data_IF_771212108384
#
_entry.id   IF_771212108384
#
_cell.length_a   1.000
_cell.length_b   1.000
_cell.length_c   1.000
_cell.angle_alpha   90.00
_cell.angle_beta   90.00
_cell.angle_gamma   90.00
#
_symmetry.space_group_name_H-M   'P 1'
#
loop_
_entity.id
_entity.type
_entity.pdbx_description
1 polymer ?
#
# COMPACT_ATOMS: atom_id res chain seq x y z
N UNK A 1 -8.65 -16.40 -14.87
CA UNK A 1 -7.83 -15.67 -13.42
C UNK A 1 -7.65 -16.25 -12.35
N UNK A 2 -7.42 -17.38 -11.76
CA UNK A 2 -7.26 -17.96 -10.27
C UNK A 2 -6.41 -18.38 -9.50
N UNK A 3 -5.50 -17.43 -9.92
CA UNK A 3 -4.38 -17.14 -8.38
C UNK A 3 -4.76 -16.05 -7.25
N UNK A 4 -4.54 -16.34 -6.40
CA UNK A 4 -4.81 -15.49 -5.23
C UNK A 4 -3.41 -14.05 -5.43
N UNK A 5 -4.00 -13.16 -5.10
CA UNK A 5 -3.68 -11.80 -5.08
C UNK A 5 -2.09 -12.13 -4.18
N UNK A 6 -0.87 -11.70 -4.19
CA UNK A 6 0.31 -11.34 -3.29
C UNK A 6 0.62 -10.40 -2.85
N UNK A 7 0.71 -9.54 -3.82
CA UNK A 7 1.82 -8.42 -4.04
C UNK A 7 0.54 -7.21 -4.34
N UNK A 8 0.23 -5.84 -4.16
CA UNK A 8 -0.07 -4.81 -3.76
C UNK A 8 1.21 -3.09 -3.60
N UNK A 9 0.91 -3.18 -5.35
CA UNK A 9 1.38 -1.73 -5.49
C UNK A 9 0.53 -0.62 -5.33
N UNK A 10 0.69 0.54 -4.62
CA UNK A 10 0.07 1.87 -4.01
C UNK A 10 1.19 2.81 -4.95
N UNK A 11 0.09 3.71 -5.81
CA UNK A 11 1.06 4.62 -6.07
C UNK A 11 0.25 5.33 -5.55
N UNK A 12 1.19 6.68 -5.47
CA UNK A 12 0.62 8.24 -4.67
C UNK A 12 0.76 7.88 -2.98
N UNK A 13 1.28 9.40 -2.17
CA UNK A 13 1.35 9.01 -1.05
C UNK A 13 0.32 10.03 -0.39
N UNK A 14 0.89 10.76 0.83
CA UNK A 14 -0.27 11.85 1.41
C UNK A 14 -0.96 11.06 2.39
N UNK A 15 -1.97 11.15 2.77
CA UNK A 15 -2.95 10.42 3.85
C UNK A 15 -3.52 9.43 3.20
N UNK A 16 -3.91 9.57 2.00
CA UNK A 16 -5.22 8.54 1.13
C UNK A 16 -4.21 7.01 1.19
N UNK A 17 -2.35 7.66 0.68
CA UNK A 17 -1.89 6.56 -0.03
C UNK A 17 -1.39 5.66 1.72
N UNK A 18 -0.89 6.39 2.18
CA UNK A 18 -0.25 5.76 3.65
C UNK A 18 -1.83 5.26 4.45
N UNK A 19 -2.70 5.81 4.21
CA UNK A 19 -3.94 4.85 5.37
C UNK A 19 -4.59 3.89 4.77
N UNK A 20 -4.38 3.78 3.38
CA UNK A 20 -4.85 2.18 2.60
C UNK A 20 -3.55 1.42 2.74
N UNK A 21 -2.08 1.53 2.72
CA UNK A 21 -1.10 0.92 2.46
C UNK A 21 -1.26 0.17 3.96
N UNK A 22 -1.25 1.32 5.67
CA UNK A 22 -1.62 0.58 7.02
C UNK A 22 -2.39 -0.66 7.12
N UNK A 23 -3.44 -0.05 6.35
CA UNK A 23 -5.28 -0.93 6.55
C UNK A 23 -4.75 -2.16 5.90
N UNK A 24 -4.21 -2.41 4.21
CA UNK A 24 -3.94 -3.76 4.08
C UNK A 24 -3.00 -4.32 4.56
N UNK A 25 -1.90 -3.65 4.81
CA UNK A 25 -0.96 -4.20 5.50
C UNK A 25 -1.15 -5.12 6.87
N UNK A 26 -2.17 -4.60 7.91
CA UNK A 26 -2.63 -5.09 9.26
C UNK A 26 -3.67 -5.78 9.06
N UNK A 27 -4.88 -5.67 7.64
CA UNK A 27 -5.60 -6.97 7.69
C UNK A 27 -4.91 -8.66 7.34
N UNK A 28 -4.09 -7.98 6.39
CA UNK A 28 -3.78 -9.24 5.49
C UNK A 28 -1.71 -8.99 6.31
N UNK A 29 -1.69 -9.21 7.22
CA UNK A 29 -0.68 -9.75 7.93
C UNK A 29 0.99 -9.65 7.24
N UNK A 30 1.30 -8.26 6.71
CA UNK A 30 2.13 -8.03 5.50
C UNK A 30 3.63 -8.38 6.21
N UNK A 31 3.36 -8.04 7.61
CA UNK A 31 4.87 -8.19 8.38
C UNK A 31 5.12 -9.75 8.15
N UNK A 32 4.30 -10.83 7.99
CA UNK A 32 4.33 -12.18 8.76
C UNK A 32 4.82 -12.78 6.58
N UNK A 33 5.88 -13.58 6.70
CA UNK A 33 6.31 -14.30 5.58
C UNK A 33 5.12 -14.77 4.79
N UNK A 34 4.12 -15.14 5.37
CA UNK A 34 3.33 -15.19 4.14
C UNK A 34 1.95 -14.51 4.35
N UNK A 35 2.16 -13.38 4.63
CA UNK A 35 1.45 -11.99 3.98
C UNK A 35 0.77 -11.57 2.85
N UNK A 36 0.45 -10.44 2.39
CA UNK A 36 0.48 -9.69 1.27
C UNK A 36 1.38 -9.04 1.68
N UNK A 37 2.86 -8.45 0.49
CA UNK A 37 3.06 -7.64 0.61
C UNK A 37 2.76 -6.42 -0.34
N UNK A 38 2.70 -5.55 0.35
CA UNK A 38 2.38 -4.21 0.33
C UNK A 38 3.64 -2.89 -0.21
N UNK A 39 3.36 -2.38 -1.46
CA UNK A 39 4.58 -1.30 -1.53
C UNK A 39 4.05 -0.47 -2.04
N UNK A 40 4.41 1.03 -1.10
CA UNK A 40 3.90 2.31 -1.20
C UNK A 40 5.06 3.60 -2.20
N UNK A 41 4.86 4.16 -3.56
CA UNK A 41 5.55 4.90 -4.13
C UNK A 41 5.44 6.01 -3.78
N UNK A 42 5.88 6.77 -3.56
CA UNK A 42 5.82 8.32 -3.23
C UNK A 42 6.51 8.88 -4.28
N UNK A 43 5.92 10.25 -4.63
CA UNK A 43 6.97 10.97 -5.08
C UNK A 43 7.66 12.14 -4.49
N UNK A 44 8.72 12.26 -4.12
CA UNK A 44 9.53 13.02 -3.30
C UNK A 44 9.27 14.53 -3.88
N UNK A 45 8.71 14.92 -5.61
CA UNK A 45 9.07 16.67 -6.15
C UNK A 45 6.96 16.73 -5.80
N UNK A 46 6.25 15.54 -6.32
CA UNK A 46 4.99 16.13 -6.03
C UNK A 46 4.09 16.06 -4.71
N UNK A 47 4.05 17.39 -4.30
CA UNK A 47 3.52 17.00 -3.27
C UNK A 47 1.76 16.97 -3.18
N UNK A 48 0.93 16.23 -2.41
CA UNK A 48 -0.04 16.11 -2.24
C UNK A 48 -1.00 17.29 -2.41
N UNK A 49 -2.26 17.19 -2.70
CA UNK A 49 -3.29 18.76 -2.69
C UNK A 49 -4.06 17.97 -1.68
N UNK A 50 -3.97 19.06 -0.07
CA UNK A 50 -4.41 18.94 0.78
C UNK A 50 -5.64 19.42 0.82
N UNK A 51 -6.80 19.37 1.37
CA UNK A 51 -8.20 20.72 1.52
C UNK A 51 -8.10 20.36 2.88
#
# INVERSE_FOLDING_TARGET
MSGAIKEIVILGGGSAGWLTAAVIAAEHQSASGAGLKVTLIESPDVRTIGV
#
